data_IF_182597849581
#
_entry.id   IF_182597849581
#
_cell.length_a   1.000
_cell.length_b   1.000
_cell.length_c   1.000
_cell.angle_alpha   90.00
_cell.angle_beta   90.00
_cell.angle_gamma   90.00
#
_symmetry.space_group_name_H-M   'P 1'
#
loop_
_entity.id
_entity.type
_entity.pdbx_description
1 polymer ?
#
# COMPACT_ATOMS: atom_id res chain seq x y z
N UNK A 1 24.16 33.31 16.99
CA UNK A 1 24.48 31.77 16.78
C UNK A 1 23.11 31.22 17.39
N UNK A 2 22.23 30.26 17.04
CA UNK A 2 22.07 29.74 15.90
C UNK A 2 20.93 30.34 14.94
N UNK A 3 21.31 30.17 13.70
CA UNK A 3 19.94 30.85 12.80
C UNK A 3 18.92 30.12 12.58
N UNK A 4 17.89 30.16 12.21
CA UNK A 4 16.73 29.12 12.30
C UNK A 4 16.81 28.64 10.90
N UNK A 5 17.01 27.25 10.46
CA UNK A 5 16.88 26.40 9.00
C UNK A 5 15.12 27.27 8.66
N UNK A 6 15.12 27.36 7.68
CA UNK A 6 13.75 27.22 6.89
C UNK A 6 13.54 25.82 6.28
N UNK A 7 13.05 24.79 7.21
CA UNK A 7 12.06 23.51 6.77
C UNK A 7 10.89 24.10 6.61
N UNK A 8 10.75 23.43 5.39
CA UNK A 8 9.50 23.57 4.53
C UNK A 8 9.03 22.21 5.03
N UNK A 9 7.57 22.20 5.44
CA UNK A 9 7.09 20.68 5.16
C UNK A 9 6.25 20.53 4.78
N UNK A 10 6.44 19.04 3.88
CA UNK A 10 5.49 18.23 3.25
C UNK A 10 4.29 17.36 3.67
N UNK A 11 3.18 17.75 3.42
CA UNK A 11 2.25 17.52 4.16
C UNK A 11 1.73 16.37 3.38
N UNK A 12 1.58 15.05 3.46
CA UNK A 12 0.72 14.33 2.73
C UNK A 12 -0.42 13.24 3.33
N UNK A 13 -1.22 12.85 2.92
CA UNK A 13 -1.94 12.30 3.15
C UNK A 13 -2.38 10.24 2.88
N UNK A 14 -2.54 10.12 2.92
CA UNK A 14 -2.40 8.53 2.73
C UNK A 14 -3.33 7.47 2.86
N UNK A 15 -4.69 7.17 1.78
CA UNK A 15 -5.69 6.83 1.96
C UNK A 15 -5.68 5.60 1.22
N UNK A 16 -6.06 4.01 2.37
CA UNK A 16 -5.50 2.81 2.01
C UNK A 16 -6.69 1.97 1.75
N UNK A 17 -7.05 0.98 1.17
CA UNK A 17 -7.72 -0.15 1.02
C UNK A 17 -8.35 -1.16 1.96
N UNK A 18 -9.21 -1.27 2.24
CA UNK A 18 -9.39 -2.33 3.04
C UNK A 18 -9.00 -3.69 3.03
N UNK A 19 -8.26 -3.93 2.13
CA UNK A 19 -7.94 -5.30 1.48
C UNK A 19 -7.14 -6.38 2.82
N UNK A 20 -6.30 -5.90 3.49
CA UNK A 20 -5.31 -5.90 4.17
C UNK A 20 -6.28 -6.52 5.70
N UNK A 21 -7.33 -5.73 5.78
CA UNK A 21 -7.91 -6.16 6.67
C UNK A 21 -9.58 -6.63 6.48
N UNK A 22 -10.11 -6.80 5.95
CA UNK A 22 -11.07 -7.42 5.65
C UNK A 22 -11.45 -8.25 4.71
N UNK A 23 -10.24 -8.21 3.58
CA UNK A 23 -10.51 -8.79 2.12
C UNK A 23 -9.94 -9.99 2.62
N UNK A 24 -10.15 -11.21 0.95
CA UNK A 24 -9.50 -12.71 1.87
C UNK A 24 -8.42 -13.01 2.19
N UNK A 25 -7.67 -12.83 3.40
CA UNK A 25 -6.60 -12.64 3.27
C UNK A 25 -5.56 -13.85 3.11
N UNK A 26 -6.78 -14.59 3.31
CA UNK A 26 -5.88 -16.57 2.74
C UNK A 26 -6.28 -17.04 1.46
N UNK A 27 -6.44 -16.04 0.25
CA UNK A 27 -6.82 -16.66 -0.71
C UNK A 27 -5.77 -15.91 -1.92
N UNK A 28 -5.13 -17.24 -2.42
CA UNK A 28 -4.45 -17.03 -4.07
C UNK A 28 -5.11 -17.37 -5.09
N UNK A 29 -4.94 -16.56 -5.90
CA UNK A 29 -4.09 -15.50 -5.95
C UNK A 29 -4.52 -14.08 -5.44
N UNK A 30 -3.50 -13.66 -4.16
CA UNK A 30 -4.33 -12.60 -3.18
C UNK A 30 -4.73 -11.27 -4.35
N UNK A 31 -4.37 -11.15 -5.58
CA UNK A 31 -5.50 -10.26 -6.49
C UNK A 31 -5.81 -11.01 -7.24
N UNK A 32 -7.33 -10.78 -7.32
CA UNK A 32 -8.51 -11.47 -8.32
C UNK A 32 -9.20 -9.99 -8.77
N UNK A 33 -9.93 -10.34 -10.00
CA UNK A 33 -10.75 -9.05 -10.74
C UNK A 33 -12.10 -8.81 -9.77
N UNK A 34 -12.56 -9.79 -8.84
CA UNK A 34 -13.77 -9.74 -8.32
C UNK A 34 -13.58 -10.59 -6.84
N UNK A 35 -13.91 -10.51 -6.07
CA UNK A 35 -14.52 -11.12 -5.11
C UNK A 35 -15.70 -11.53 -4.34
N UNK A 36 -16.28 -12.88 -4.23
CA UNK A 36 -17.61 -13.82 -4.03
C UNK A 36 -17.26 -14.11 -2.51
N UNK A 37 -18.41 -14.66 -2.40
CA UNK A 37 -18.78 -15.85 -1.12
C UNK A 37 -17.22 -16.48 -0.82
N UNK A 38 -17.33 -17.49 -2.05
CA UNK A 38 -15.96 -18.30 -2.04
C UNK A 38 -14.77 -18.28 -2.16
N UNK A 39 -14.56 -16.36 -2.24
CA UNK A 39 -13.06 -15.99 -1.87
C UNK A 39 -12.91 -16.34 -0.32
N UNK A 40 -13.71 -16.52 0.63
CA UNK A 40 -13.57 -16.10 1.53
C UNK A 40 -13.63 -18.02 2.87
N UNK A 41 -13.51 -18.75 1.95
CA UNK A 41 -13.53 -20.28 1.97
C UNK A 41 -12.58 -20.53 2.62
N UNK A 42 -12.15 -21.32 3.74
CA UNK A 42 -11.42 -21.66 4.43
C UNK A 42 -10.31 -23.06 3.83
N UNK A 43 -10.54 -23.58 2.51
CA UNK A 43 -10.63 -24.80 2.25
C UNK A 43 -9.94 -24.32 0.59
N UNK A 44 -9.84 -26.02 0.16
CA UNK A 44 -9.81 -25.58 -1.36
C UNK A 44 -8.08 -25.47 -2.63
N UNK A 45 -8.03 -26.04 -3.54
CA UNK A 45 -7.02 -25.37 -3.94
C UNK A 45 -5.87 -23.97 -3.87
N UNK A 46 -6.95 -23.10 -3.65
CA UNK A 46 -6.60 -21.72 -3.37
C UNK A 46 -6.50 -20.84 -2.25
N UNK A 47 -7.16 -21.98 -0.94
CA UNK A 47 -6.66 -21.78 0.35
C UNK A 47 -5.09 -21.70 0.95
N UNK A 48 -4.70 -20.59 1.19
CA UNK A 48 -3.37 -20.78 2.35
C UNK A 48 -3.68 -20.62 3.78
N UNK A 49 -2.78 -21.55 4.33
CA UNK A 49 -3.29 -20.61 5.91
C UNK A 49 -2.09 -19.37 5.94
N UNK A 50 -0.79 -19.08 5.60
CA UNK A 50 -0.63 -17.94 5.43
C UNK A 50 -1.63 -16.63 4.78
N UNK A 51 -1.01 -15.35 5.47
CA UNK A 51 -1.51 -14.05 4.63
C UNK A 51 -1.65 -13.64 4.04
N UNK A 52 -2.08 -13.71 2.95
CA UNK A 52 -1.85 -13.47 1.30
C UNK A 52 -2.21 -11.36 1.06
N UNK A 53 -0.79 -10.75 2.09
CA UNK A 53 -0.95 -9.67 2.35
C UNK A 53 -0.90 -8.96 0.48
N UNK A 54 -1.02 -7.72 0.57
CA UNK A 54 -0.93 -6.73 -0.14
C UNK A 54 0.08 -5.24 0.00
N UNK A 55 1.33 -4.78 -0.74
CA UNK A 55 1.88 -4.24 -0.16
C UNK A 55 0.87 -3.08 0.14
N UNK A 56 1.43 -2.07 1.08
CA UNK A 56 -0.23 -1.08 1.33
C UNK A 56 0.50 0.25 2.26
N UNK A 57 1.09 1.50 1.15
CA UNK A 57 1.32 2.56 2.07
C UNK A 57 2.83 3.13 1.48
N UNK A 58 4.04 4.22 1.94
CA UNK A 58 4.95 4.51 1.36
C UNK A 58 5.76 3.26 0.86
N UNK A 59 6.12 2.48 0.04
CA UNK A 59 7.27 1.39 -0.11
C UNK A 59 8.36 1.90 -0.38
N UNK A 60 8.55 3.32 -0.47
CA UNK A 60 9.72 3.61 -1.15
C UNK A 60 9.74 4.72 -0.04
N UNK A 61 11.70 5.22 -0.28
CA UNK A 61 12.15 6.35 0.34
C UNK A 61 11.49 7.82 -0.18
N UNK A 62 10.98 8.85 -0.08
CA UNK A 62 11.09 10.01 -0.57
C UNK A 62 12.12 10.54 -1.61
N UNK A 63 11.85 11.11 -2.90
CA UNK A 63 13.51 11.17 -3.76
C UNK A 63 12.89 12.87 -3.76
N UNK A 64 13.98 13.74 -3.68
CA UNK A 64 14.39 15.30 -4.39
C UNK A 64 14.08 15.18 -5.94
N UNK A 65 13.85 15.59 -6.29
CA UNK A 65 14.08 15.83 -7.81
C UNK A 65 14.11 17.52 -8.12
N UNK A 66 15.40 17.73 -8.84
CA UNK A 66 15.48 19.46 -8.86
C UNK A 66 15.70 19.67 -10.55
N UNK A 67 14.55 19.95 -11.15
CA UNK A 67 14.42 20.32 -12.81
C UNK A 67 14.58 21.91 -13.13
N UNK A 68 15.56 21.83 -13.96
CA UNK A 68 15.47 23.13 -14.61
C UNK A 68 14.46 23.77 -15.60
N UNK A 69 13.96 25.07 -15.42
CA UNK A 69 13.02 25.64 -15.71
C UNK A 69 13.84 25.70 -17.43
N UNK A 70 13.47 25.56 -18.04
CA UNK A 70 13.80 26.10 -19.44
C UNK A 70 13.15 27.80 -19.99
N UNK A 71 14.16 28.54 -20.45
CA UNK A 71 14.00 30.13 -20.49
C UNK A 71 13.07 29.89 -21.16
#
# INVERSE_FOLDING_TARGET
>A
MDSVENRSLVQLEVVLTRRNTFGPLHLLPAVQASYGPESFISEGDNYSRDYALIPSGLLSEPELIIMEQDK
#
